data_IF_651337940841
#
_entry.id   IF_651337940841
#
_cell.length_a   1.000
_cell.length_b   1.000
_cell.length_c   1.000
_cell.angle_alpha   90.00
_cell.angle_beta   90.00
_cell.angle_gamma   90.00
#
_symmetry.space_group_name_H-M   'P 1'
#
loop_
_entity.id
_entity.type
_entity.pdbx_description
1 polymer ?
#
# COMPACT_ATOMS: atom_id res chain seq x y z
N UNK A 1 5.01 -3.79 -22.52
CA UNK A 1 4.14 -3.22 -21.43
C UNK A 1 4.62 -4.57 -20.41
N UNK A 2 5.48 -4.67 -19.69
CA UNK A 2 5.78 -5.70 -18.72
C UNK A 2 6.38 -5.00 -18.06
N UNK A 3 6.73 -3.70 -17.63
CA UNK A 3 7.52 -3.15 -16.19
C UNK A 3 6.38 -2.93 -15.01
N UNK A 4 4.82 -2.51 -15.71
CA UNK A 4 3.87 -1.58 -14.78
C UNK A 4 3.52 -2.79 -14.08
N UNK A 5 3.42 -4.24 -14.67
CA UNK A 5 2.92 -5.01 -13.95
C UNK A 5 3.82 -5.68 -13.23
N UNK A 6 4.68 -5.76 -13.15
CA UNK A 6 6.08 -6.33 -12.34
C UNK A 6 6.19 -4.92 -11.28
N UNK A 7 6.17 -3.59 -11.60
CA UNK A 7 6.24 -3.30 -10.15
C UNK A 7 5.30 -3.17 -9.32
N UNK A 8 4.00 -2.79 -9.75
CA UNK A 8 2.68 -3.81 -8.97
C UNK A 8 2.76 -4.84 -8.29
N UNK A 9 3.03 -6.15 -8.68
CA UNK A 9 3.34 -7.25 -7.79
C UNK A 9 4.39 -6.82 -7.12
N UNK A 10 5.34 -6.59 -7.09
CA UNK A 10 6.54 -6.16 -6.36
C UNK A 10 5.84 -5.37 -4.79
N UNK A 11 5.04 -4.54 -5.53
CA UNK A 11 4.50 -3.47 -4.62
C UNK A 11 3.51 -4.08 -3.53
N UNK A 12 3.03 -5.75 -4.12
CA UNK A 12 1.65 -5.88 -3.25
C UNK A 12 2.64 -6.91 -2.13
N UNK A 13 4.11 -7.66 -3.11
CA UNK A 13 4.54 -8.51 -1.81
C UNK A 13 5.04 -7.93 -0.95
N UNK A 14 5.13 -6.61 -1.17
CA UNK A 14 6.04 -5.52 0.11
C UNK A 14 5.15 -5.80 1.20
N UNK A 15 3.74 -4.78 0.69
CA UNK A 15 2.53 -4.89 1.59
C UNK A 15 2.14 -6.12 2.32
N UNK A 16 2.13 -7.26 1.55
CA UNK A 16 1.39 -8.31 2.18
C UNK A 16 2.47 -8.80 3.17
N UNK A 17 3.79 -8.33 2.97
CA UNK A 17 5.21 -8.84 3.98
C UNK A 17 4.87 -7.95 4.91
N UNK A 18 4.79 -7.07 4.98
CA UNK A 18 4.43 -5.55 6.34
C UNK A 18 2.66 -5.79 6.64
N UNK A 19 2.19 -6.97 6.32
CA UNK A 19 0.89 -6.56 6.78
C UNK A 19 0.49 -7.76 7.29
N UNK A 20 1.48 -8.76 8.02
CA UNK A 20 1.21 -9.63 8.66
C UNK A 20 -0.20 -10.24 9.18
N UNK A 21 -0.92 -9.31 10.04
CA UNK A 21 -2.24 -9.30 10.76
C UNK A 21 -3.11 -9.02 10.04
N UNK A 22 -3.02 -8.68 8.65
CA UNK A 22 -3.90 -7.94 8.23
C UNK A 22 -4.59 -6.01 7.85
N UNK A 23 -3.73 -5.54 9.85
CA UNK A 23 -3.57 -4.33 10.12
C UNK A 23 -2.00 -3.97 10.45
N UNK A 24 -1.53 -3.08 9.70
CA UNK A 24 -0.31 -2.87 10.40
C UNK A 24 0.16 -1.39 10.19
N UNK A 25 1.23 -0.95 10.57
CA UNK A 25 1.66 0.24 10.19
C UNK A 25 3.22 0.11 9.77
N UNK A 26 3.46 1.01 9.13
CA UNK A 26 4.91 0.96 8.30
C UNK A 26 5.52 2.16 7.99
N UNK A 27 6.98 2.78 8.04
CA UNK A 27 7.28 4.43 8.05
C UNK A 27 7.08 4.04 6.35
N UNK A 28 7.59 5.58 5.82
CA UNK A 28 7.70 5.66 4.42
C UNK A 28 9.10 5.51 4.16
N UNK A 29 9.79 5.11 4.75
CA UNK A 29 11.44 4.67 4.84
C UNK A 29 11.63 3.61 4.51
N UNK A 30 11.00 2.52 5.28
CA UNK A 30 10.63 1.10 5.19
C UNK A 30 10.16 0.42 3.96
N UNK A 31 9.22 1.34 3.26
CA UNK A 31 8.62 0.93 1.68
C UNK A 31 9.50 1.41 1.15
N UNK A 32 9.90 2.21 0.97
CA UNK A 32 10.95 2.82 0.03
C UNK A 32 12.32 1.81 0.17
N UNK A 33 12.97 1.86 1.35
CA UNK A 33 13.87 0.82 1.27
C UNK A 33 13.78 -0.81 0.55
N UNK A 34 12.39 -0.89 0.89
CA UNK A 34 12.08 -2.43 0.20
C UNK A 34 11.66 -2.02 -1.14
N UNK A 35 11.84 -1.10 -1.53
CA UNK A 35 11.51 -0.64 -3.34
C UNK A 35 10.56 -0.42 -3.14
N UNK A 36 9.49 0.08 -3.02
CA UNK A 36 8.06 0.37 -2.72
C UNK A 36 7.84 1.36 -3.69
N UNK A 37 7.08 1.36 -4.99
CA UNK A 37 6.68 2.75 -5.55
C UNK A 37 5.33 3.23 -5.65
N UNK A 38 5.51 4.53 -4.87
CA UNK A 38 3.88 5.04 -4.49
C UNK A 38 2.74 5.27 -5.67
N UNK A 39 3.63 5.64 -6.52
CA UNK A 39 2.66 5.81 -8.38
C UNK A 39 2.23 4.31 -8.98
N UNK A 40 2.43 3.57 -8.40
CA UNK A 40 1.89 2.21 -8.60
C UNK A 40 0.94 1.49 -8.03
N UNK A 41 -0.27 2.21 -7.74
CA UNK A 41 -1.85 1.23 -7.50
C UNK A 41 -2.84 1.23 -8.42
N UNK A 42 -3.85 0.06 -8.47
CA UNK A 42 -4.74 -0.22 -9.02
C UNK A 42 -6.11 0.19 -8.94
N UNK A 43 -6.23 0.96 -7.41
CA UNK A 43 -7.15 1.58 -7.39
C UNK A 43 -7.23 2.48 -6.50
N UNK A 44 -8.10 3.40 -6.37
CA UNK A 44 -7.83 4.49 -5.18
C UNK A 44 -9.39 4.64 -4.33
N UNK A 45 -9.64 4.92 -2.97
CA UNK A 45 -11.01 4.75 -2.53
C UNK A 45 -10.86 6.12 -1.73
N UNK A 46 -11.31 7.51 -1.61
CA UNK A 46 -11.60 7.99 -1.09
C UNK A 46 -12.76 8.39 -0.05
N UNK A 47 -12.77 8.32 1.24
CA UNK A 47 -13.54 8.13 2.64
C UNK A 47 -13.98 9.83 2.35
N UNK A 48 -14.97 10.11 3.30
CA UNK A 48 -16.12 11.02 3.35
C UNK A 48 -14.99 11.97 4.50
N UNK A 49 -14.57 10.75 5.77
CA UNK A 49 -13.37 11.83 6.17
C UNK A 49 -12.89 12.16 5.85
N UNK A 50 -12.45 12.36 4.38
CA UNK A 50 -11.03 12.82 3.94
C UNK A 50 -9.67 12.07 3.84
N UNK A 51 -10.03 10.70 4.39
CA UNK A 51 -8.85 9.70 4.70
C UNK A 51 -8.88 9.48 2.89
N UNK A 52 -7.40 9.16 2.07
CA UNK A 52 -7.49 8.56 0.57
C UNK A 52 -6.53 7.25 0.92
N UNK A 53 -7.20 5.94 0.20
CA UNK A 53 -6.78 5.02 0.96
C UNK A 53 -6.34 4.16 -0.74
N UNK A 54 -5.05 3.51 -1.18
CA UNK A 54 -4.71 3.15 -2.67
C UNK A 54 -4.43 1.60 -2.31
N UNK A 55 -5.27 1.01 -2.97
CA UNK A 55 -5.27 -0.60 -3.22
C UNK A 55 -4.38 -0.98 -4.30
N UNK A 56 -3.85 -2.00 -4.37
CA UNK A 56 -2.69 -3.43 -4.97
C UNK A 56 -3.95 -4.35 -4.45
N UNK A 57 -4.75 -4.77 -5.43
CA UNK A 57 -5.61 -5.74 -5.11
C UNK A 57 -6.36 -6.03 -3.81
N UNK A 58 -6.28 -6.99 -3.21
CA UNK A 58 -6.47 -6.92 -1.61
C UNK A 58 -6.04 -5.80 -0.65
N UNK A 59 -4.48 -6.11 -0.98
CA UNK A 59 -3.67 -5.20 -0.12
C UNK A 59 -4.16 -3.63 -0.35
N UNK A 60 -3.86 -2.59 0.32
CA UNK A 60 -3.94 -1.28 0.60
C UNK A 60 -3.28 -0.24 1.63
N UNK A 61 -2.81 0.63 1.47
CA UNK A 61 -2.40 1.48 2.52
C UNK A 61 -3.03 2.74 2.25
N UNK A 62 -2.70 3.65 3.53
CA UNK A 62 -3.13 5.59 3.61
C UNK A 62 -1.87 5.93 3.80
N UNK A 63 -1.98 7.31 4.43
CA UNK A 63 -0.80 7.93 4.77
C UNK A 63 -1.70 8.34 5.76
N UNK A 64 -0.82 8.32 7.02
CA UNK A 64 -0.82 8.94 8.61
C UNK A 64 0.19 10.05 8.46
N UNK A 65 -0.16 10.90 9.69
CA UNK A 65 0.17 11.98 10.11
C UNK A 65 2.28 10.90 10.19
N UNK A 66 2.80 12.00 10.46
CA UNK A 66 4.36 12.31 10.72
C UNK A 66 5.16 10.72 9.13
N UNK A 67 4.47 10.82 8.32
CA UNK A 67 5.11 9.69 7.44
C UNK A 67 5.12 8.76 7.56
N UNK A 68 3.71 8.25 8.02
CA UNK A 68 3.56 6.86 8.39
C UNK A 68 2.48 6.07 7.65
N UNK A 69 2.63 5.18 7.35
CA UNK A 69 1.70 4.55 6.28
C UNK A 69 0.59 3.71 7.16
N UNK A 70 -0.66 3.64 7.01
CA UNK A 70 -1.33 2.56 7.82
C UNK A 70 -1.45 1.54 6.46
N UNK A 71 -1.42 0.12 6.73
CA UNK A 71 -1.48 -0.97 5.68
C UNK A 71 -2.74 -1.93 5.88
N UNK A 72 -3.66 -1.96 5.23
CA UNK A 72 -4.89 -2.58 5.13
C UNK A 72 -4.77 -3.79 4.50
N UNK A 73 -5.70 -4.91 4.38
CA UNK A 73 -5.91 -5.75 3.67
C UNK A 73 -7.50 -6.10 3.57
N UNK A 74 -8.01 -6.20 2.61
CA UNK A 74 -9.70 -6.15 2.06
C UNK A 74 -9.87 -7.71 1.96
N UNK A 75 -10.75 -8.28 3.07
CA UNK A 75 -11.07 -9.23 3.04
C UNK A 75 -12.24 -9.02 2.15
N UNK A 76 -12.35 -10.02 1.06
CA UNK A 76 -13.11 -10.10 0.41
C UNK A 76 -14.29 -11.15 0.58
#
# INVERSE_FOLDING_TARGET
>A
MRNINNKLRKNYRILAELNVDGKSKASRDKLLTKGFDFEFFTNILQTKTGNTYYFLYDQGYRSLDNDYFMLVKKEI
#
